data_IF_802295088785
#
_entry.id   IF_802295088785
#
_cell.length_a   1.000
_cell.length_b   1.000
_cell.length_c   1.000
_cell.angle_alpha   90.00
_cell.angle_beta   90.00
_cell.angle_gamma   90.00
#
_symmetry.space_group_name_H-M   'P 1'
#
loop_
_entity.id
_entity.type
_entity.pdbx_description
1 polymer ?
#
# COMPACT_ATOMS: atom_id res chain seq x y z
N UNK A 1 37.25 10.27 11.65
CA UNK A 1 35.84 10.18 10.74
C UNK A 1 35.04 9.07 10.78
N UNK A 2 34.67 8.25 11.99
CA UNK A 2 34.48 7.22 11.65
C UNK A 2 33.20 6.70 11.07
N UNK A 3 32.87 6.11 10.28
CA UNK A 3 32.10 5.41 9.29
C UNK A 3 30.86 4.98 9.62
N UNK A 4 29.76 5.46 9.70
CA UNK A 4 28.38 4.96 10.57
C UNK A 4 28.39 3.67 10.13
N UNK A 5 28.81 2.19 11.03
CA UNK A 5 28.19 1.11 10.27
C UNK A 5 26.90 0.87 9.76
N UNK A 6 26.75 0.88 8.63
CA UNK A 6 25.03 0.88 7.94
C UNK A 6 24.48 -0.54 8.16
N UNK A 7 23.45 -0.24 8.71
CA UNK A 7 22.43 -1.39 9.66
C UNK A 7 22.39 -2.60 8.34
N UNK A 8 21.96 -4.42 8.81
CA UNK A 8 21.83 -5.09 7.75
C UNK A 8 20.61 -4.90 6.97
N UNK A 9 19.35 -3.99 7.32
CA UNK A 9 18.45 -3.51 6.67
C UNK A 9 18.82 -2.30 5.50
N UNK A 10 19.24 -1.45 5.81
CA UNK A 10 19.86 -0.51 4.74
C UNK A 10 20.62 -1.43 3.73
N UNK A 11 21.62 -2.34 4.45
CA UNK A 11 22.05 -2.92 2.73
C UNK A 11 21.68 -3.50 2.39
N UNK A 12 20.11 -4.23 2.74
CA UNK A 12 19.08 -4.70 1.91
C UNK A 12 18.42 -3.82 0.65
N UNK A 13 18.00 -2.88 1.31
CA UNK A 13 17.44 -1.88 0.80
C UNK A 13 18.25 -0.84 -0.75
N UNK A 14 19.73 -0.84 -0.50
CA UNK A 14 20.62 -0.68 -0.88
C UNK A 14 20.38 -1.40 -2.51
N UNK A 15 20.40 -2.93 -2.37
CA UNK A 15 20.46 -3.62 -3.33
C UNK A 15 19.32 -3.65 -4.32
N UNK A 16 18.08 -2.87 -4.06
CA UNK A 16 16.70 -2.79 -4.87
C UNK A 16 16.88 -1.63 -5.13
N UNK A 17 17.95 -0.52 -5.08
CA UNK A 17 18.02 1.01 -5.83
C UNK A 17 18.25 0.33 -7.66
N UNK A 18 17.23 0.80 -7.98
CA UNK A 18 16.79 0.96 -9.36
C UNK A 18 16.34 2.77 -10.18
N UNK A 19 16.30 2.44 -11.18
CA UNK A 19 15.11 3.44 -11.34
C UNK A 19 13.88 3.45 -11.85
N UNK A 20 12.89 4.29 -11.25
CA UNK A 20 11.50 4.05 -10.94
C UNK A 20 10.93 5.76 -12.17
N UNK A 21 9.68 4.80 -12.48
CA UNK A 21 9.32 5.76 -13.59
C UNK A 21 7.87 6.33 -12.54
N UNK A 22 8.02 8.06 -12.51
CA UNK A 22 6.82 8.66 -11.83
C UNK A 22 6.26 9.55 -12.80
N UNK A 23 4.88 9.49 -12.66
CA UNK A 23 4.28 10.67 -13.69
C UNK A 23 3.20 11.28 -12.66
N UNK A 24 3.82 12.98 -13.12
CA UNK A 24 3.36 14.33 -12.11
C UNK A 24 3.04 15.05 -13.00
N UNK A 25 1.52 15.82 -12.37
CA UNK A 25 1.37 16.82 -13.23
C UNK A 25 2.25 18.61 -12.48
N UNK A 26 2.81 18.79 -13.90
CA UNK A 26 3.58 20.52 -13.73
C UNK A 26 2.88 21.49 -14.66
N UNK A 27 2.94 22.73 -14.84
CA UNK A 27 2.84 23.38 -15.32
C UNK A 27 4.33 23.69 -15.84
N UNK A 28 4.22 24.10 -17.16
CA UNK A 28 5.69 24.30 -17.98
C UNK A 28 6.89 25.18 -17.22
N UNK A 29 5.73 26.25 -16.16
CA UNK A 29 6.82 26.93 -15.92
C UNK A 29 7.03 26.66 -14.40
N UNK A 30 6.84 25.85 -13.78
CA UNK A 30 7.11 24.69 -13.11
C UNK A 30 8.33 23.54 -13.61
N UNK A 31 8.68 23.44 -14.30
CA UNK A 31 9.06 23.00 -15.30
C UNK A 31 10.39 23.64 -15.40
N UNK A 32 10.77 24.52 -16.06
CA UNK A 32 11.86 25.31 -15.54
C UNK A 32 11.92 25.93 -14.77
N UNK A 33 11.51 26.06 -13.97
CA UNK A 33 12.15 26.51 -12.26
C UNK A 33 12.76 25.54 -11.55
N UNK A 34 12.27 24.24 -12.12
CA UNK A 34 12.63 22.93 -11.40
C UNK A 34 14.15 22.40 -12.12
N UNK A 35 14.51 22.78 -13.54
CA UNK A 35 15.50 22.88 -14.31
C UNK A 35 16.46 23.61 -13.98
N UNK A 36 16.10 24.99 -13.77
CA UNK A 36 16.94 25.91 -14.01
C UNK A 36 17.45 26.02 -12.33
N UNK A 37 16.31 25.50 -10.77
CA UNK A 37 16.69 25.17 -9.76
C UNK A 37 18.20 24.44 -10.10
N UNK A 38 18.02 23.02 -10.47
CA UNK A 38 18.80 21.84 -10.58
C UNK A 38 20.47 21.96 -11.56
N UNK A 39 20.38 23.03 -12.29
CA UNK A 39 20.94 23.42 -13.14
C UNK A 39 22.01 24.48 -12.58
N UNK A 40 21.56 25.07 -11.99
CA UNK A 40 22.77 25.95 -10.94
C UNK A 40 23.58 25.24 -10.02
N UNK A 41 22.97 24.21 -9.15
CA UNK A 41 24.06 22.86 -8.93
C UNK A 41 24.14 22.07 -9.30
N UNK A 42 24.63 22.02 -10.97
CA UNK A 42 25.01 20.37 -11.49
C UNK A 42 24.20 19.68 -10.94
N UNK A 43 23.27 19.47 -10.64
CA UNK A 43 22.18 18.37 -10.26
C UNK A 43 21.20 18.08 -11.66
N UNK A 44 20.82 16.64 -11.40
CA UNK A 44 19.48 16.09 -12.21
C UNK A 44 18.59 16.64 -11.37
N UNK A 45 17.55 16.50 -12.29
CA UNK A 45 15.80 16.75 -11.58
C UNK A 45 15.56 15.09 -10.93
N UNK A 46 15.83 14.42 -11.51
CA UNK A 46 15.34 12.59 -11.02
C UNK A 46 16.69 12.49 -9.60
N UNK A 47 18.10 13.17 -9.64
CA UNK A 47 18.66 13.31 -8.54
C UNK A 47 17.91 14.30 -7.13
N UNK A 48 17.45 14.98 -7.55
CA UNK A 48 16.60 16.14 -6.70
C UNK A 48 16.01 14.82 -5.95
N UNK A 49 14.99 14.70 -6.58
CA UNK A 49 13.61 13.71 -6.27
C UNK A 49 13.77 12.85 -5.07
N UNK A 50 15.25 12.12 -5.62
CA UNK A 50 15.54 11.03 -5.22
C UNK A 50 16.25 10.89 -3.89
N UNK A 51 16.33 12.58 -3.50
CA UNK A 51 17.18 13.14 -2.49
C UNK A 51 16.03 13.05 -1.37
N UNK A 52 15.21 14.13 -2.03
CA UNK A 52 14.18 14.74 -0.97
C UNK A 52 12.74 13.69 -0.85
N UNK A 53 12.64 12.36 -1.89
CA UNK A 53 11.91 11.23 -1.73
C UNK A 53 12.71 10.56 -0.52
N UNK A 54 13.91 10.35 -0.31
CA UNK A 54 14.93 10.04 0.39
C UNK A 54 14.78 10.31 2.02
N UNK A 55 14.41 11.38 1.97
CA UNK A 55 14.09 12.78 2.81
C UNK A 55 13.08 12.26 3.91
N UNK A 56 11.90 11.99 2.79
CA UNK A 56 10.20 12.34 3.28
C UNK A 56 9.98 10.94 4.06
N UNK A 57 10.53 10.36 3.40
CA UNK A 57 10.30 8.86 3.86
C UNK A 57 11.49 7.84 4.36
N UNK A 58 12.64 8.90 4.60
CA UNK A 58 13.65 7.65 5.61
C UNK A 58 14.27 6.65 4.87
N UNK A 59 14.58 7.00 3.77
CA UNK A 59 14.83 5.97 2.46
C UNK A 59 16.56 6.05 2.49
N UNK A 60 17.00 5.47 1.19
CA UNK A 60 18.50 5.04 1.03
C UNK A 60 19.16 6.01 0.90
N UNK A 61 18.73 7.76 0.22
CA UNK A 61 19.15 8.89 -0.12
C UNK A 61 18.83 10.06 0.73
N UNK A 62 18.75 9.83 1.97
CA UNK A 62 18.51 10.80 3.53
C UNK A 62 19.89 11.94 3.69
N UNK A 63 19.92 12.63 3.27
CA UNK A 63 20.45 14.13 3.91
C UNK A 63 20.78 14.38 5.11
N UNK A 64 20.18 13.78 6.31
CA UNK A 64 20.74 13.87 7.56
C UNK A 64 19.04 13.87 8.40
N UNK A 65 19.40 14.07 9.95
CA UNK A 65 18.31 14.29 10.21
C UNK A 65 17.23 15.54 10.49
N UNK A 66 17.95 16.67 10.31
CA UNK A 66 17.09 17.64 10.27
C UNK A 66 16.50 18.07 8.76
N UNK A 67 16.80 17.07 7.09
CA UNK A 67 16.15 17.13 6.61
C UNK A 67 14.81 16.40 6.43
N UNK A 68 15.30 15.36 7.27
CA UNK A 68 13.86 14.37 7.68
C UNK A 68 13.08 15.24 8.16
N UNK A 69 13.28 16.03 9.15
CA UNK A 69 12.53 16.81 10.08
C UNK A 69 11.32 17.53 9.18
N UNK A 70 12.51 18.15 8.59
CA UNK A 70 11.80 19.55 7.74
C UNK A 70 10.46 18.82 6.49
N UNK A 71 11.21 17.62 5.92
CA UNK A 71 10.50 16.95 4.84
C UNK A 71 9.20 16.14 5.33
N UNK A 72 9.07 15.64 6.86
CA UNK A 72 8.24 15.29 8.23
C UNK A 72 6.89 16.56 7.93
N UNK A 73 7.75 17.58 8.43
CA UNK A 73 6.80 19.08 9.12
C UNK A 73 6.13 19.53 7.67
N UNK A 74 6.37 19.41 6.09
CA UNK A 74 5.88 19.30 5.66
C UNK A 74 5.03 18.99 4.94
N UNK A 75 4.60 17.37 4.99
CA UNK A 75 4.32 16.48 4.98
C UNK A 75 3.15 16.81 5.79
N UNK A 76 3.05 16.61 7.33
CA UNK A 76 2.43 16.77 8.30
C UNK A 76 1.30 18.05 8.06
N UNK A 77 1.69 19.00 7.33
CA UNK A 77 1.02 20.04 7.35
C UNK A 77 0.32 20.69 5.74
N UNK A 78 0.24 19.91 5.05
CA UNK A 78 -0.01 19.47 3.65
C UNK A 78 -1.73 19.04 4.14
N UNK A 79 -2.62 19.72 3.48
CA UNK A 79 -4.07 19.34 3.46
C UNK A 79 -4.56 17.85 3.43
N UNK A 80 -3.51 17.24 2.56
CA UNK A 80 -3.55 15.17 2.31
C UNK A 80 -3.40 14.92 3.91
N UNK A 81 -2.40 15.19 4.80
CA UNK A 81 -2.01 15.22 5.72
C UNK A 81 -2.90 15.40 6.91
N UNK A 82 -3.41 16.73 7.27
CA UNK A 82 -4.21 17.30 8.06
C UNK A 82 -5.84 16.14 8.05
N UNK A 83 -6.31 15.60 7.67
CA UNK A 83 -7.33 14.91 7.66
C UNK A 83 -7.45 14.18 6.65
N UNK A 84 -6.73 12.97 7.47
CA UNK A 84 -6.82 11.39 6.61
C UNK A 84 -8.18 10.58 6.34
N UNK A 85 -8.36 10.56 5.31
CA UNK A 85 -10.07 9.89 4.82
C UNK A 85 -9.53 8.31 5.94
N UNK A 86 -10.56 8.07 6.69
CA UNK A 86 -10.59 7.08 8.08
C UNK A 86 -11.10 5.92 6.59
N UNK A 87 -10.20 5.68 6.04
CA UNK A 87 -10.24 5.05 4.75
C UNK A 87 -9.95 2.83 5.37
N UNK A 88 -10.45 2.12 5.11
CA UNK A 88 -10.19 0.63 5.46
C UNK A 88 -8.65 0.43 4.98
N UNK A 89 -8.19 1.00 3.87
CA UNK A 89 -6.54 1.07 3.46
C UNK A 89 -5.28 2.27 3.89
N UNK A 90 -6.04 2.95 4.97
CA UNK A 90 -5.25 3.71 6.28
C UNK A 90 -5.06 3.06 7.49
N UNK A 91 -6.66 2.07 7.83
CA UNK A 91 -6.87 1.45 9.01
C UNK A 91 -5.70 0.05 8.88
N UNK A 92 -5.84 -0.60 7.25
CA UNK A 92 -4.84 -1.79 7.64
C UNK A 92 -3.73 -1.24 7.92
N UNK A 93 -2.94 -0.24 7.14
CA UNK A 93 -1.52 0.54 6.97
C UNK A 93 -1.15 1.03 8.54
N UNK A 94 -2.09 1.80 9.11
CA UNK A 94 -1.70 2.02 10.05
C UNK A 94 -2.04 1.23 12.04
N UNK A 95 -2.62 -0.28 11.53
CA UNK A 95 -2.10 -0.99 12.57
C UNK A 95 -1.63 -2.28 12.21
N UNK A 96 -0.45 -2.06 11.29
CA UNK A 96 0.54 -3.08 10.68
C UNK A 96 0.55 -3.85 10.00
N UNK A 97 -1.29 -4.17 9.46
CA UNK A 97 -1.88 -5.49 8.13
C UNK A 97 -1.91 -4.88 6.96
N UNK A 98 -1.08 -6.35 6.28
CA UNK A 98 -0.85 -6.25 4.91
C UNK A 98 -2.13 -5.92 4.15
N UNK A 99 -2.13 -4.74 3.50
CA UNK A 99 -3.34 -4.75 2.56
C UNK A 99 -3.97 -5.60 1.70
N UNK A 100 -2.07 -6.44 0.82
CA UNK A 100 -2.42 -7.51 0.04
C UNK A 100 -3.51 -8.74 0.91
N UNK A 101 -2.71 -9.40 2.19
CA UNK A 101 -3.48 -10.37 2.83
C UNK A 101 -5.14 -10.01 2.98
N UNK A 102 -5.70 -8.98 3.19
CA UNK A 102 -6.82 -8.67 3.52
C UNK A 102 -7.72 -8.86 2.26
N UNK A 103 -6.83 -8.39 0.73
CA UNK A 103 -7.57 -8.91 -0.31
C UNK A 103 -7.90 -10.23 -0.79
N UNK A 104 -6.79 -11.42 -0.70
CA UNK A 104 -6.22 -12.53 -1.00
C UNK A 104 -7.16 -13.51 -0.22
N UNK A 105 -7.53 -12.97 1.34
CA UNK A 105 -8.87 -13.54 2.10
C UNK A 105 -10.51 -13.36 1.29
N UNK A 106 -10.37 -11.91 0.73
CA UNK A 106 -11.51 -11.85 0.06
C UNK A 106 -11.88 -12.43 -0.64
N UNK A 107 -10.44 -12.51 -1.79
CA UNK A 107 -10.96 -13.11 -3.07
C UNK A 107 -10.89 -14.50 -2.76
N UNK A 108 -10.50 -15.68 -1.64
CA UNK A 108 -10.84 -16.61 -1.46
C UNK A 108 -12.12 -16.85 -1.18
N UNK A 109 -12.46 -16.20 0.00
CA UNK A 109 -14.51 -16.06 0.05
C UNK A 109 -15.01 -16.41 -1.24
N UNK A 110 -14.93 -15.48 -2.62
CA UNK A 110 -15.53 -15.29 -3.27
C UNK A 110 -14.97 -17.05 -4.13
N UNK A 111 -13.79 -17.45 -3.60
CA UNK A 111 -13.70 -18.65 -4.83
C UNK A 111 -14.11 -19.70 -4.24
N UNK A 112 -14.38 -19.86 -2.60
CA UNK A 112 -14.80 -20.90 -1.87
C UNK A 112 -16.41 -20.68 -1.94
N UNK A 113 -17.05 -19.57 -1.96
CA UNK A 113 -18.70 -18.99 -2.55
C UNK A 113 -19.06 -20.07 -4.11
N UNK A 114 -18.13 -19.82 -4.70
CA UNK A 114 -18.28 -20.00 -6.33
C UNK A 114 -18.00 -21.91 -6.35
N UNK A 115 -17.27 -22.26 -5.64
CA UNK A 115 -17.00 -23.72 -5.34
C UNK A 115 -17.99 -24.08 -4.65
N UNK A 116 -19.06 -23.50 -4.03
CA UNK A 116 -20.09 -24.45 -3.01
C UNK A 116 -21.50 -24.12 -4.02
N UNK A 117 -21.63 -23.19 -4.76
CA UNK A 117 -22.59 -23.15 -5.52
C UNK A 117 -22.13 -24.16 -6.95
N UNK A 118 -20.89 -24.69 -7.35
CA UNK A 118 -21.10 -26.13 -8.00
C UNK A 118 -21.35 -26.84 -7.56
N UNK A 119 -20.94 -26.95 -6.10
CA UNK A 119 -21.38 -28.00 -5.36
C UNK A 119 -22.90 -28.47 -5.44
N UNK A 120 -23.57 -27.28 -4.90
CA UNK A 120 -25.16 -27.65 -5.24
C UNK A 120 -25.32 -27.49 -6.45
N UNK A 121 -24.90 -27.43 -7.65
CA UNK A 121 -25.43 -27.55 -8.95
C UNK A 121 -24.94 -29.01 -9.39
N UNK A 122 -23.97 -29.47 -9.28
CA UNK A 122 -23.52 -30.51 -9.50
C UNK A 122 -23.40 -31.93 -8.24
N UNK A 123 -23.89 -32.19 -7.68
CA UNK A 123 -24.13 -33.24 -6.60
C UNK A 123 -23.70 -34.64 -6.73
N UNK A 124 -24.26 -35.06 -7.99
CA UNK A 124 -23.40 -36.25 -8.25
C UNK A 124 -22.37 -36.23 -9.14
N UNK A 125 -21.12 -35.51 -8.78
CA UNK A 125 -19.57 -35.24 -9.15
C UNK A 125 -19.38 -35.50 -7.26
N UNK A 126 -20.03 -35.38 -6.54
CA UNK A 126 -19.13 -35.59 -5.40
C UNK A 126 -19.82 -36.67 -4.24
N UNK A 127 -18.89 -37.19 -3.64
CA UNK A 127 -19.55 -38.73 -2.94
C UNK A 127 -20.09 -38.71 -2.03
N UNK A 128 -19.72 -36.78 -1.07
CA UNK A 128 -20.51 -36.67 0.22
C UNK A 128 -21.06 -34.89 0.13
N UNK A 129 -21.95 -34.69 -1.23
CA UNK A 129 -22.03 -33.35 -1.09
C UNK A 129 -22.34 -32.39 -0.06
N UNK A 130 -23.40 -32.61 0.58
CA UNK A 130 -23.71 -32.40 2.05
C UNK A 130 -22.59 -31.90 2.68
N UNK A 131 -21.59 -32.67 3.19
CA UNK A 131 -20.37 -32.59 3.40
C UNK A 131 -19.45 -31.49 3.23
N UNK A 132 -19.52 -31.74 1.81
CA UNK A 132 -18.30 -31.17 0.96
C UNK A 132 -18.85 -29.48 1.08
N UNK A 133 -20.43 -29.33 1.13
CA UNK A 133 -21.11 -27.99 1.12
C UNK A 133 -20.81 -27.10 2.98
N UNK A 134 -21.40 -28.26 3.36
CA UNK A 134 -21.08 -27.81 4.95
C UNK A 134 -19.49 -27.28 5.27
N UNK A 135 -18.26 -27.72 4.88
CA UNK A 135 -17.05 -27.44 4.95
C UNK A 135 -17.11 -26.27 4.47
N UNK A 136 -16.96 -26.15 3.22
CA UNK A 136 -16.86 -24.99 2.28
C UNK A 136 -17.54 -23.61 3.03
N UNK A 137 -18.39 -23.92 3.72
CA UNK A 137 -19.80 -22.92 4.76
C UNK A 137 -18.61 -22.35 5.73
N UNK A 138 -18.20 -23.37 6.61
CA UNK A 138 -17.70 -23.41 7.49
C UNK A 138 -16.18 -22.40 7.60
N UNK A 139 -15.30 -22.63 6.44
CA UNK A 139 -14.09 -21.64 6.07
C UNK A 139 -14.40 -20.48 5.78
N UNK A 140 -15.65 -20.51 4.90
CA UNK A 140 -16.00 -18.79 4.52
C UNK A 140 -16.24 -18.47 5.94
N UNK A 141 -17.24 -18.84 7.09
CA UNK A 141 -17.09 -18.10 8.24
C UNK A 141 -16.10 -17.90 9.08
N UNK A 142 -14.64 -18.69 8.88
CA UNK A 142 -13.54 -18.66 9.58
C UNK A 142 -12.97 -17.05 8.87
N UNK A 143 -12.78 -17.56 7.88
CA UNK A 143 -12.23 -16.27 7.34
C UNK A 143 -13.32 -14.68 7.22
N UNK A 144 -14.26 -14.86 7.63
CA UNK A 144 -15.29 -13.83 7.84
C UNK A 144 -14.91 -13.15 8.48
N UNK A 145 -14.81 -14.17 9.98
CA UNK A 145 -14.43 -13.48 11.45
C UNK A 145 -13.35 -13.09 11.46
N UNK A 146 -11.79 -13.74 10.66
CA UNK A 146 -10.50 -13.05 10.93
C UNK A 146 -10.70 -11.63 10.13
N UNK A 147 -11.56 -11.83 8.86
CA UNK A 147 -11.71 -10.19 8.47
C UNK A 147 -12.24 -9.20 9.20
N UNK A 148 -13.36 -9.91 9.95
CA UNK A 148 -13.88 -8.69 10.98
C UNK A 148 -13.28 -7.91 11.87
N UNK A 149 -12.03 -9.54 12.71
CA UNK A 149 -11.08 -9.02 13.65
C UNK A 149 -10.28 -7.86 13.18
N UNK A 150 -9.79 -7.64 11.96
CA UNK A 150 -9.09 -6.73 11.38
C UNK A 150 -9.57 -5.22 11.00
N UNK A 151 -10.99 -5.68 10.93
CA UNK A 151 -11.58 -4.46 11.29
C UNK A 151 -11.89 -4.03 12.42
N UNK A 152 -11.78 -4.65 13.34
CA UNK A 152 -12.53 -4.31 15.02
C UNK A 152 -12.71 -2.85 14.89
N UNK A 153 -11.50 -2.40 15.07
CA UNK A 153 -11.01 -0.66 15.32
C UNK A 153 -11.17 0.37 14.41
N UNK A 154 -11.79 -0.09 13.21
CA UNK A 154 -12.11 0.95 12.50
C UNK A 154 -13.59 1.37 12.22
N UNK A 155 -13.41 2.59 12.61
CA UNK A 155 -14.57 3.23 12.93
C UNK A 155 -14.79 4.60 11.45
N UNK A 156 -15.10 3.76 10.31
CA UNK A 156 -15.20 5.17 9.58
C UNK A 156 -16.07 6.22 9.57
N UNK A 157 -16.40 7.32 8.96
CA UNK A 157 -17.14 7.92 9.16
C UNK A 157 -17.94 8.16 7.71
N UNK A 158 -19.34 7.83 8.63
CA UNK A 158 -20.63 7.77 7.93
C UNK A 158 -20.88 6.14 7.11
N UNK A 159 -21.35 6.53 6.31
CA UNK A 159 -21.90 5.18 5.04
C UNK A 159 -20.69 4.28 4.80
N UNK A 160 -19.96 3.58 4.92
CA UNK A 160 -19.34 2.16 4.79
C UNK A 160 -19.93 1.99 3.15
N UNK A 161 -18.90 1.73 2.11
CA UNK A 161 -19.33 0.74 1.25
C UNK A 161 -17.66 -0.09 0.63
N UNK A 162 -18.00 -1.33 1.01
CA UNK A 162 -17.13 -2.10 1.29
C UNK A 162 -16.43 -2.17 -0.28
N UNK A 163 -17.66 -2.32 -1.26
CA UNK A 163 -17.09 -2.49 -2.48
C UNK A 163 -16.15 -1.54 -2.77
N UNK A 164 -16.06 -0.19 -2.59
CA UNK A 164 -15.38 1.19 -3.02
C UNK A 164 -13.85 0.86 -1.96
N UNK A 165 -14.21 0.52 -0.50
CA UNK A 165 -12.37 0.20 -0.09
C UNK A 165 -11.82 -1.00 -0.86
N UNK A 166 -12.67 -2.13 -1.45
CA UNK A 166 -11.95 -3.13 -2.14
C UNK A 166 -11.17 -2.62 -2.87
N UNK A 167 -11.78 -2.00 -3.67
CA UNK A 167 -11.06 -0.96 -5.30
C UNK A 167 -10.09 0.04 -4.63
N UNK A 168 -10.42 0.47 -3.50
CA UNK A 168 -9.03 1.27 -2.91
C UNK A 168 -8.07 0.42 -3.04
N UNK A 169 -8.04 -0.24 -2.24
CA UNK A 169 -6.66 -1.58 -1.35
C UNK A 169 -6.28 -1.86 -2.77
N UNK A 170 -7.12 -2.42 -4.20
CA UNK A 170 -6.61 -2.98 -5.40
C UNK A 170 -6.08 -2.27 -5.96
N UNK A 171 -6.05 -0.83 -6.20
CA UNK A 171 -5.49 0.06 -7.10
C UNK A 171 -4.27 1.09 -6.19
N UNK A 172 -4.18 0.92 -5.15
CA UNK A 172 -2.92 0.85 -3.97
C UNK A 172 -1.98 -0.69 -4.43
N UNK A 173 -2.32 -1.60 -4.30
CA UNK A 173 -1.87 -2.99 -4.97
C UNK A 173 -1.33 -2.77 -6.05
N UNK A 174 -2.24 -2.49 -7.00
CA UNK A 174 -1.56 -1.74 -8.34
C UNK A 174 -0.36 -1.08 -8.57
N UNK A 175 -0.56 0.17 -7.90
CA UNK A 175 0.04 1.36 -7.54
C UNK A 175 1.58 0.79 -7.16
N UNK A 176 1.62 -0.14 -6.26
CA UNK A 176 3.32 -0.42 -5.61
C UNK A 176 3.75 -1.47 -6.31
N UNK A 177 2.74 -2.29 -6.89
CA UNK A 177 3.33 -3.29 -8.06
C UNK A 177 4.00 -2.25 -9.07
N UNK A 178 3.19 -1.47 -10.08
CA UNK A 178 3.87 -0.89 -11.16
C UNK A 178 5.01 0.10 -10.47
N UNK A 179 5.16 0.68 -9.36
CA UNK A 179 6.13 1.22 -8.79
C UNK A 179 7.63 0.18 -8.54
N UNK A 180 7.37 -0.85 -8.54
CA UNK A 180 8.54 -1.90 -7.84
C UNK A 180 8.65 -3.02 -9.44
N UNK A 181 8.25 -2.78 -10.06
CA UNK A 181 8.80 -3.61 -11.24
C UNK A 181 9.74 -2.86 -12.01
#
# INVERSE_FOLDING_TARGET
MSIPVMGNQQQKEMKTIRKRQITVKLSDADCDRLVDLCGRYNLGVGELLENFIGDLVGGTYSNGSDERAYAREWFERCWFSLQPEQTLLNHLLSWGYEPEDYLDMVDEIKDLRNQRKYVVNHPDEFTYPDEEKRSLKELVIDIEDALASMREDWHPEGKVHMSKEIRRIRKWKEEKQSLLE
#
